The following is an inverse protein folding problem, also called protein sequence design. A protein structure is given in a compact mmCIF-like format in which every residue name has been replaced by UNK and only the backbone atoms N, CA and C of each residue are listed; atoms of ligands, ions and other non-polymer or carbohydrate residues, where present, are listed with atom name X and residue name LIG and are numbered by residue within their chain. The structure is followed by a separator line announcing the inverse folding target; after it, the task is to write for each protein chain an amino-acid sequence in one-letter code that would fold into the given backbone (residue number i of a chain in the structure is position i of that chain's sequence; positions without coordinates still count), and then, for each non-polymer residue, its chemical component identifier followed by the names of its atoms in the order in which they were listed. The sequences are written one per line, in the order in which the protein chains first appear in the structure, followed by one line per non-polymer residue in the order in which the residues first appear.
data_IF_209984398264
#
_entry.id   IF_209984398264
#
_cell.length_a   1.000
_cell.length_b   1.000
_cell.length_c   1.000
_cell.angle_alpha   90.00
_cell.angle_beta   90.00
_cell.angle_gamma   90.00
#
_symmetry.space_group_name_H-M   'P 1'
#
loop_
_entity.id
_entity.type
_entity.pdbx_description
1 polymer ?
#
# COMPACT_ATOMS: atom_id res chain seq x y z
N UNK A 1 -37.01 18.82 78.56
CA UNK A 1 -36.92 19.59 79.70
C UNK A 1 -35.39 19.36 80.47
N UNK A 2 -34.75 19.71 80.43
CA UNK A 2 -34.91 21.39 80.60
C UNK A 2 -32.75 22.34 80.24
N UNK A 3 -32.94 23.52 79.41
CA UNK A 3 -31.16 23.49 78.58
C UNK A 3 -31.21 25.43 80.27
N UNK A 4 -29.57 25.64 80.31
CA UNK A 4 -29.33 26.81 80.47
C UNK A 4 -29.40 27.42 81.63
N UNK A 5 -28.42 28.36 82.30
CA UNK A 5 -28.10 28.65 81.20
C UNK A 5 -26.97 30.15 82.04
N UNK A 6 -25.68 30.34 82.38
CA UNK A 6 -24.51 30.95 81.33
C UNK A 6 -24.54 32.49 82.31
N UNK A 7 -23.15 33.06 82.96
CA UNK A 7 -22.34 33.92 82.24
C UNK A 7 -20.96 34.10 82.79
N UNK A 8 -19.93 35.01 83.19
CA UNK A 8 -19.62 35.91 81.88
C UNK A 8 -18.14 36.50 82.43
N UNK A 9 -17.76 37.30 81.76
CA UNK A 9 -16.33 38.32 81.34
C UNK A 9 -15.12 37.45 81.88
N UNK A 10 -13.61 37.88 81.46
CA UNK A 10 -13.34 39.06 80.38
C UNK A 10 -11.85 38.46 79.49
N UNK A 11 -10.71 39.07 79.35
CA UNK A 11 -10.17 38.96 78.25
C UNK A 11 -8.67 39.28 78.43
N UNK A 12 -8.04 38.73 76.98
CA UNK A 12 -6.49 38.21 76.74
C UNK A 12 -5.80 37.66 77.25
N UNK A 13 -5.83 36.41 76.84
CA UNK A 13 -4.55 35.32 76.72
C UNK A 13 -4.66 34.38 75.48
N UNK A 14 -3.85 34.84 74.61
CA UNK A 14 -3.30 33.49 73.73
C UNK A 14 -2.56 33.45 72.63
N UNK A 15 -1.61 33.35 71.92
CA UNK A 15 -0.77 32.92 71.00
C UNK A 15 -0.97 31.43 70.72
N UNK A 16 -2.52 31.01 70.12
CA UNK A 16 -2.04 29.24 70.13
C UNK A 16 -3.26 29.35 69.22
N UNK A 17 -3.51 29.31 68.20
CA UNK A 17 -4.71 29.05 67.38
C UNK A 17 -4.03 29.18 65.51
N UNK A 18 -3.86 27.31 65.68
CA UNK A 18 -3.56 26.90 64.40
C UNK A 18 -2.71 27.33 63.37
N UNK A 19 -1.88 26.90 63.17
CA UNK A 19 -1.41 25.64 62.77
C UNK A 19 -2.53 24.94 62.09
N UNK A 20 -3.21 25.44 60.71
CA UNK A 20 -3.94 24.95 59.98
C UNK A 20 -3.24 24.48 59.03
N UNK A 21 -2.86 22.93 59.45
CA UNK A 21 -1.72 22.04 58.19
C UNK A 21 -2.76 22.33 56.80
N UNK A 22 -1.55 22.79 56.14
CA UNK A 22 -1.65 22.69 54.43
C UNK A 22 -0.78 21.93 54.32
N UNK A 23 -0.77 20.48 53.84
CA UNK A 23 0.38 19.44 53.76
C UNK A 23 1.06 19.68 52.37
N UNK A 24 2.49 19.36 52.35
CA UNK A 24 3.61 19.78 51.73
C UNK A 24 2.63 19.62 49.95
N UNK A 25 2.96 21.47 49.90
CA UNK A 25 3.59 21.78 48.60
C UNK A 25 4.84 21.59 48.04
N UNK A 26 4.90 20.13 48.08
CA UNK A 26 5.64 19.23 47.58
C UNK A 26 4.94 18.11 46.60
N UNK A 27 4.17 18.65 46.19
CA UNK A 27 3.53 18.37 45.23
C UNK A 27 3.83 18.72 43.72
N UNK A 28 5.00 17.48 43.21
CA UNK A 28 5.06 17.27 41.93
C UNK A 28 5.49 18.41 40.75
N UNK A 29 6.97 18.67 41.10
CA UNK A 29 7.46 19.62 39.97
C UNK A 29 8.27 18.91 38.75
N UNK A 30 8.05 17.67 38.82
CA UNK A 30 8.20 16.64 37.72
C UNK A 30 7.36 16.19 36.48
N UNK A 31 6.16 17.09 36.94
CA UNK A 31 4.84 17.40 35.25
C UNK A 31 5.88 18.48 34.55
N UNK A 32 7.42 18.88 34.57
CA UNK A 32 8.30 19.35 33.63
C UNK A 32 8.15 18.26 32.81
N UNK A 33 7.14 18.65 31.86
CA UNK A 33 7.43 18.72 30.14
C UNK A 33 8.51 17.91 29.85
N UNK A 34 8.59 16.37 30.08
CA UNK A 34 9.49 15.65 28.35
C UNK A 34 8.32 15.84 27.24
N UNK A 35 9.10 16.62 26.56
CA UNK A 35 9.04 17.05 25.30
C UNK A 35 8.99 15.57 24.59
N UNK A 36 8.17 14.88 24.50
CA UNK A 36 8.13 13.86 23.25
C UNK A 36 7.93 14.49 21.66
N UNK A 37 9.32 14.96 21.40
CA UNK A 37 9.81 14.47 20.54
C UNK A 37 9.94 13.10 20.28
N UNK A 38 8.77 12.44 20.03
CA UNK A 38 8.53 11.13 18.87
C UNK A 38 9.07 12.03 17.75
N UNK A 39 10.53 11.29 17.13
CA UNK A 39 10.72 12.50 15.73
C UNK A 39 9.59 11.96 15.14
N UNK A 40 8.75 12.21 14.40
CA UNK A 40 7.59 11.74 12.88
C UNK A 40 9.09 10.80 12.44
N UNK A 41 9.94 10.66 12.56
CA UNK A 41 10.85 9.32 11.72
C UNK A 41 10.25 8.09 12.74
N UNK A 42 10.53 8.10 13.97
CA UNK A 42 10.42 6.83 14.53
C UNK A 42 8.86 6.22 14.50
N UNK A 43 8.09 7.25 14.67
CA UNK A 43 6.79 6.92 13.98
C UNK A 43 6.32 6.27 12.70
N UNK A 44 7.25 7.09 12.03
CA UNK A 44 7.63 5.66 10.69
C UNK A 44 7.96 5.00 10.07
N UNK A 45 8.85 5.06 11.04
CA UNK A 45 9.90 3.44 11.39
C UNK A 45 8.47 2.32 11.86
N UNK A 46 8.24 2.89 12.89
CA UNK A 46 7.15 1.56 13.40
C UNK A 46 6.27 1.69 13.10
N UNK A 47 5.62 2.15 11.75
CA UNK A 47 4.44 2.29 10.74
C UNK A 47 5.26 1.22 9.31
N UNK A 48 6.22 1.59 8.93
CA UNK A 48 6.81 0.56 8.05
C UNK A 48 7.58 -0.68 8.36
N UNK A 49 7.98 -0.99 9.79
CA UNK A 49 8.02 -2.42 10.45
C UNK A 49 7.02 -2.90 10.89
N UNK A 50 5.66 -2.45 10.45
CA UNK A 50 4.84 -3.60 10.49
C UNK A 50 4.96 -4.32 9.08
N UNK A 51 5.28 -5.58 9.10
CA UNK A 51 5.73 -6.51 8.36
C UNK A 51 4.89 -6.31 7.00
N UNK A 52 3.44 -6.71 6.47
CA UNK A 52 2.10 -6.11 5.66
C UNK A 52 2.01 -4.92 5.12
N UNK A 53 2.91 -4.14 6.01
CA UNK A 53 3.36 -2.37 4.80
C UNK A 53 4.36 -2.85 4.14
N UNK A 54 5.31 -3.40 4.23
CA UNK A 54 6.93 -3.61 3.80
C UNK A 54 6.24 -4.66 2.40
N UNK A 55 5.93 -5.49 2.87
CA UNK A 55 5.39 -6.71 1.57
C UNK A 55 4.60 -5.94 0.60
N UNK A 56 3.56 -5.29 1.29
CA UNK A 56 2.52 -4.70 -0.01
C UNK A 56 3.36 -3.63 -0.45
N UNK A 57 4.17 -2.46 -0.39
CA UNK A 57 5.17 -1.52 -0.75
C UNK A 57 6.07 -2.24 -1.54
N UNK A 58 6.36 -3.02 -1.16
CA UNK A 58 7.64 -3.76 -2.43
C UNK A 58 6.96 -4.46 -3.33
N UNK A 59 5.90 -5.07 -3.21
CA UNK A 59 4.62 -5.88 -4.46
C UNK A 59 4.08 -4.67 -5.05
N UNK A 60 3.84 -3.39 -4.86
CA UNK A 60 3.51 -2.20 -5.34
C UNK A 60 4.61 -1.59 -6.42
N UNK A 61 5.79 -1.49 -5.98
CA UNK A 61 7.29 -0.56 -6.53
C UNK A 61 7.34 -1.62 -7.44
N UNK A 62 7.48 -3.44 -7.15
CA UNK A 62 7.61 -4.44 -8.40
C UNK A 62 6.55 -4.49 -9.06
N UNK A 63 5.75 -4.34 -9.10
CA UNK A 63 4.46 -4.41 -10.48
C UNK A 63 4.23 -3.25 -11.12
N UNK A 64 4.68 -2.15 -10.43
CA UNK A 64 4.85 -0.95 -10.73
C UNK A 64 5.95 -1.20 -12.45
N UNK A 65 7.53 -1.11 -11.66
CA UNK A 65 8.53 -1.52 -12.56
C UNK A 65 8.77 -2.59 -13.81
N UNK A 66 7.50 -3.95 -13.28
CA UNK A 66 7.52 -4.92 -14.34
C UNK A 66 6.93 -3.80 -15.36
N UNK A 67 5.63 -3.77 -15.43
CA UNK A 67 4.30 -2.87 -16.20
C UNK A 67 5.58 -2.37 -17.11
N UNK A 68 6.68 -1.42 -16.73
CA UNK A 68 7.44 -0.89 -17.72
C UNK A 68 8.11 -1.21 -18.49
N UNK A 69 8.76 -2.72 -17.92
CA UNK A 69 9.75 -3.95 -18.38
C UNK A 69 8.93 -4.46 -19.91
N UNK A 70 7.46 -4.51 -19.35
CA UNK A 70 6.77 -5.45 -20.39
C UNK A 70 6.23 -4.28 -21.45
N UNK A 71 5.59 -3.24 -21.29
CA UNK A 71 5.75 -2.50 -21.77
C UNK A 71 6.56 -2.38 -23.17
N UNK A 72 7.90 -1.80 -22.58
CA UNK A 72 9.16 -1.73 -23.53
C UNK A 72 9.44 -2.87 -23.69
N UNK A 73 9.45 -4.09 -23.85
CA UNK A 73 9.22 -4.74 -24.24
C UNK A 73 8.58 -5.15 -25.76
N UNK A 74 6.91 -4.58 -25.71
CA UNK A 74 6.19 -5.02 -26.06
C UNK A 74 6.21 -3.62 -27.33
N UNK A 75 6.53 -2.47 -26.90
CA UNK A 75 6.14 -1.42 -27.83
C UNK A 75 7.65 -1.40 -28.71
N UNK A 76 9.10 -1.73 -27.59
CA UNK A 76 10.06 -1.24 -28.77
C UNK A 76 11.03 -2.57 -29.43
N UNK A 77 10.25 -3.85 -29.19
CA UNK A 77 10.68 -4.82 -29.82
C UNK A 77 9.79 -5.57 -30.55
N UNK A 78 8.58 -6.25 -29.79
CA UNK A 78 7.85 -7.00 -30.35
C UNK A 78 7.06 -6.12 -31.53
N UNK A 79 6.23 -4.62 -31.07
CA UNK A 79 5.96 -4.00 -32.67
C UNK A 79 6.33 -3.50 -33.40
N UNK A 80 8.03 -3.57 -33.80
CA UNK A 80 8.42 -3.66 -34.53
C UNK A 80 8.87 -4.63 -35.75
N UNK A 81 8.83 -5.70 -34.81
CA UNK A 81 8.99 -7.13 -35.31
C UNK A 81 8.00 -8.08 -36.15
N UNK A 82 6.34 -6.97 -35.32
CA UNK A 82 5.10 -7.49 -35.87
C UNK A 82 5.06 -6.93 -37.06
N UNK A 83 5.35 -5.06 -36.54
CA UNK A 83 4.81 -4.59 -38.35
C UNK A 83 6.00 -4.71 -39.52
N UNK A 84 7.35 -5.57 -39.27
CA UNK A 84 8.06 -5.83 -40.04
C UNK A 84 7.32 -7.00 -40.31
N UNK A 85 7.08 -8.42 -40.17
CA UNK A 85 6.70 -9.39 -40.29
C UNK A 85 5.19 -9.18 -41.55
N UNK A 86 4.43 -8.72 -40.79
CA UNK A 86 2.57 -8.39 -41.43
C UNK A 86 2.46 -7.42 -42.33
N UNK A 87 3.65 -6.48 -42.33
CA UNK A 87 3.84 -4.98 -43.70
C UNK A 87 2.65 -4.10 -43.15
N UNK A 88 3.60 -3.69 -41.87
CA UNK A 88 2.97 -2.03 -41.18
C UNK A 88 2.19 -2.20 -40.35
N UNK A 89 1.65 -3.06 -39.53
CA UNK A 89 0.20 -2.96 -38.93
C UNK A 89 0.34 -1.70 -37.90
N UNK A 90 0.28 -0.49 -38.12
CA UNK A 90 0.31 0.85 -38.06
C UNK A 90 -1.43 1.17 -37.60
N UNK A 91 -2.00 1.19 -36.91
CA UNK A 91 -3.50 1.90 -36.53
C UNK A 91 -3.58 3.25 -36.37
N UNK A 92 -2.79 3.96 -36.10
CA UNK A 92 -2.54 5.34 -35.76
C UNK A 92 -3.27 6.55 -36.97
N UNK A 93 -3.25 6.20 -38.13
CA UNK A 93 -3.58 6.98 -39.05
C UNK A 93 -5.13 6.72 -39.45
N UNK A 94 -5.95 5.89 -38.61
CA UNK A 94 -7.88 5.38 -38.83
C UNK A 94 -8.19 6.27 -37.33
N UNK A 95 -8.30 7.38 -38.40
CA UNK A 95 -9.13 8.13 -37.38
C UNK A 95 -10.26 8.83 -37.84
N UNK A 96 -11.44 8.80 -37.31
CA UNK A 96 -12.75 10.21 -38.02
C UNK A 96 -12.23 11.43 -37.16
N UNK A 97 -11.71 12.30 -38.20
CA UNK A 97 -12.19 14.07 -37.70
C UNK A 97 -13.59 14.44 -37.49
N UNK A 98 -13.95 15.08 -36.10
CA UNK A 98 -15.18 15.81 -35.90
C UNK A 98 -14.88 17.22 -35.79
N UNK A 99 -14.42 18.07 -35.47
CA UNK A 99 -13.60 19.22 -35.75
C UNK A 99 -13.24 19.57 -36.80
N UNK A 100 -13.12 20.83 -36.93
CA UNK A 100 -12.37 21.98 -37.83
C UNK A 100 -10.54 21.82 -37.75
N UNK A 101 -9.93 21.66 -37.76
CA UNK A 101 -8.62 21.53 -38.08
C UNK A 101 -7.76 23.15 -38.33
N UNK A 102 -7.10 23.51 -37.04
CA UNK A 102 -6.60 25.25 -37.02
C UNK A 102 -5.76 25.37 -38.39
N UNK A 103 -5.95 26.59 -38.84
CA UNK A 103 -5.36 26.72 -40.40
C UNK A 103 -4.54 27.34 -39.77
N UNK A 104 -3.18 26.57 -40.26
CA UNK A 104 -1.75 26.72 -40.12
C UNK A 104 -0.79 25.42 -39.66
N UNK A 105 -2.11 24.45 -39.21
CA UNK A 105 -1.13 23.20 -38.91
C UNK A 105 -0.31 22.66 -39.62
N UNK A 106 0.90 22.45 -40.22
CA UNK A 106 2.22 22.00 -40.76
C UNK A 106 2.57 20.46 -39.97
N UNK A 107 1.69 20.06 -38.99
CA UNK A 107 2.22 18.68 -38.33
C UNK A 107 1.68 17.34 -39.18
N UNK A 108 1.98 16.44 -38.80
CA UNK A 108 1.64 15.34 -39.73
C UNK A 108 0.23 15.03 -39.60
N UNK A 109 -0.70 15.14 -40.97
CA UNK A 109 -2.19 14.73 -40.99
C UNK A 109 -2.32 13.23 -40.46
N UNK A 110 -1.15 12.41 -40.28
CA UNK A 110 -1.72 11.45 -40.26
C UNK A 110 -1.33 10.27 -38.73
N UNK A 111 -1.03 11.73 -37.53
CA UNK A 111 -0.56 10.55 -36.56
C UNK A 111 -1.39 11.74 -35.46
N UNK A 112 -2.51 10.61 -35.07
CA UNK A 112 -3.50 11.05 -34.13
C UNK A 112 -3.23 11.61 -32.52
N UNK A 113 -1.57 11.41 -32.08
CA UNK A 113 -1.23 11.95 -30.99
C UNK A 113 -1.36 13.70 -31.30
N UNK A 114 -0.31 13.86 -32.07
CA UNK A 114 -0.41 15.11 -32.16
C UNK A 114 -1.61 15.97 -32.99
N UNK A 115 -2.47 15.53 -33.42
CA UNK A 115 -3.79 16.55 -33.97
C UNK A 115 -4.97 16.50 -32.55
N UNK A 116 -4.50 15.32 -31.77
CA UNK A 116 -5.42 15.37 -29.95
C UNK A 116 -4.64 16.43 -29.53
N UNK A 117 -3.77 17.27 -29.25
CA UNK A 117 -3.00 17.91 -28.69
C UNK A 117 -2.80 19.30 -29.54
N UNK A 118 -3.40 19.58 -30.99
CA UNK A 118 -4.10 20.41 -31.54
C UNK A 118 -5.03 21.01 -31.34
N UNK A 119 -5.74 20.34 -30.15
CA UNK A 119 -7.33 20.16 -29.41
C UNK A 119 -8.64 20.09 -30.71
N UNK A 120 -8.12 19.64 -31.55
CA UNK A 120 -9.80 18.68 -32.28
C UNK A 120 -9.81 17.60 -31.75
N UNK A 121 -11.45 17.81 -31.80
CA UNK A 121 -12.11 16.67 -31.42
C UNK A 121 -11.68 15.96 -32.66
N UNK A 122 -11.66 13.95 -32.33
CA UNK A 122 -10.88 12.91 -33.38
C UNK A 122 -11.94 11.63 -32.36
N UNK A 123 -12.24 11.30 -33.42
CA UNK A 123 -12.45 9.54 -33.22
C UNK A 123 -11.63 8.53 -33.36
N UNK A 124 -10.43 8.36 -32.98
CA UNK A 124 -9.33 7.63 -32.84
C UNK A 124 -10.21 6.17 -32.66
N UNK A 125 -10.91 5.92 -33.46
CA UNK A 125 -11.12 4.06 -33.34
C UNK A 125 -9.24 3.23 -33.37
N UNK A 126 -8.61 3.88 -34.87
CA UNK A 126 -7.28 3.39 -34.69
C UNK A 126 -6.23 2.89 -33.65
N UNK A 127 -6.42 4.24 -32.57
CA UNK A 127 -6.12 4.22 -31.53
C UNK A 127 -6.61 3.45 -30.29
N UNK A 128 -7.39 2.93 -30.26
CA UNK A 128 -8.38 2.06 -29.89
C UNK A 128 -7.40 0.93 -30.23
N UNK A 129 -7.82 0.48 -31.49
CA UNK A 129 -7.25 -0.87 -31.80
C UNK A 129 -5.97 -1.01 -31.73
N UNK A 130 -5.24 -0.04 -31.86
CA UNK A 130 -3.50 -0.05 -31.01
C UNK A 130 -3.88 -0.38 -29.58
N UNK A 131 -4.77 0.35 -28.55
CA UNK A 131 -4.56 -0.38 -27.36
C UNK A 131 -5.06 -1.52 -26.97
N UNK A 132 -5.96 -2.25 -27.80
CA UNK A 132 -6.58 -3.84 -27.88
C UNK A 132 -5.40 -4.45 -28.23
N UNK A 133 -4.63 -4.38 -29.53
CA UNK A 133 -3.64 -5.18 -29.53
C UNK A 133 -2.39 -5.13 -28.65
N UNK A 134 -2.23 -4.17 -27.85
CA UNK A 134 -1.05 -4.27 -26.72
C UNK A 134 -1.18 -4.65 -25.34
N UNK A 135 -2.87 -4.61 -25.35
CA UNK A 135 -3.32 -5.33 -24.28
C UNK A 135 -3.36 -7.09 -24.61
N UNK A 136 -3.05 -7.37 -26.00
CA UNK A 136 -3.13 -8.79 -26.05
C UNK A 136 -2.00 -9.62 -26.25
N UNK A 137 -0.95 -8.59 -26.63
CA UNK A 137 0.54 -8.58 -26.72
C UNK A 137 0.99 -8.95 -25.61
N UNK A 138 0.63 -7.83 -24.59
CA UNK A 138 1.14 -7.95 -23.27
C UNK A 138 0.62 -9.42 -22.40
N UNK A 139 -0.76 -9.95 -22.53
CA UNK A 139 -1.54 -10.89 -21.82
C UNK A 139 -0.47 -11.45 -22.17
N UNK A 140 -0.24 -12.28 -23.45
CA UNK A 140 0.39 -13.27 -24.24
C UNK A 140 2.23 -13.27 -23.68
N UNK A 141 2.64 -12.03 -23.66
CA UNK A 141 3.86 -12.23 -23.13
C UNK A 141 4.14 -12.72 -21.63
N UNK A 142 3.37 -11.63 -20.90
CA UNK A 142 3.03 -12.33 -19.51
C UNK A 142 2.73 -13.76 -19.23
N UNK A 143 1.68 -14.73 -20.19
CA UNK A 143 1.53 -15.89 -20.12
C UNK A 143 2.94 -16.98 -20.57
N UNK A 144 3.53 -16.29 -21.81
CA UNK A 144 4.98 -16.95 -21.93
C UNK A 144 5.94 -17.14 -20.74
N UNK A 145 6.15 -15.52 -19.98
CA UNK A 145 7.07 -15.56 -18.82
C UNK A 145 6.42 -16.52 -18.02
N UNK A 146 5.24 -16.72 -17.05
CA UNK A 146 5.21 -17.76 -16.23
C UNK A 146 5.00 -19.03 -16.66
N UNK A 147 4.99 -19.22 -18.21
CA UNK A 147 5.04 -20.91 -18.83
C UNK A 147 6.23 -21.16 -18.47
N UNK A 148 7.10 -20.45 -18.56
CA UNK A 148 8.58 -20.35 -18.56
C UNK A 148 9.13 -20.54 -17.33
N UNK A 149 8.72 -19.55 -16.41
CA UNK A 149 8.95 -19.94 -14.80
C UNK A 149 8.41 -21.33 -14.64
N UNK A 150 7.44 -21.38 -14.83
CA UNK A 150 6.71 -22.58 -14.30
C UNK A 150 7.43 -23.96 -14.86
N UNK A 151 7.88 -23.66 -16.59
CA UNK A 151 8.61 -24.97 -17.13
C UNK A 151 10.16 -25.31 -16.23
N UNK A 152 10.60 -23.90 -15.66
CA UNK A 152 11.76 -24.05 -14.95
C UNK A 152 11.77 -24.48 -13.44
N UNK A 153 10.55 -24.30 -12.81
CA UNK A 153 10.41 -24.58 -11.72
C UNK A 153 10.09 -26.22 -11.26
N UNK A 154 9.41 -26.91 -12.37
CA UNK A 154 8.89 -28.10 -12.80
C UNK A 154 10.11 -28.89 -12.56
N UNK A 155 11.35 -28.54 -12.79
CA UNK A 155 12.35 -29.38 -12.21
C UNK A 155 12.70 -29.37 -10.90
N UNK A 156 12.73 -28.62 -10.09
CA UNK A 156 12.81 -28.78 -8.56
C UNK A 156 11.56 -28.30 -7.96
N UNK A 157 10.84 -29.94 -7.86
CA UNK A 157 9.47 -29.68 -7.12
C UNK A 157 9.62 -29.20 -5.25
N UNK A 158 10.78 -28.73 -4.84
CA UNK A 158 11.06 -28.47 -3.62
C UNK A 158 11.55 -26.68 -3.40
N UNK A 159 11.56 -26.03 -4.43
CA UNK A 159 12.05 -24.46 -4.19
C UNK A 159 10.69 -23.76 -4.18
N UNK A 160 9.29 -24.25 -5.13
CA UNK A 160 8.40 -22.88 -4.62
C UNK A 160 7.63 -23.55 -3.20
N UNK A 161 8.15 -23.80 -2.15
CA UNK A 161 7.47 -23.99 -0.81
C UNK A 161 8.76 -23.66 -0.33
N UNK A 162 9.15 -22.60 -0.50
CA UNK A 162 10.04 -21.06 -0.12
C UNK A 162 9.04 -19.51 -0.29
N UNK A 163 8.64 -19.60 -0.70
CA UNK A 163 7.22 -18.14 -0.07
C UNK A 163 6.93 -19.10 1.39
N UNK A 164 7.03 -17.83 2.29
CA UNK A 164 6.61 -18.23 3.83
C UNK A 164 5.24 -19.43 4.06
N UNK A 165 5.31 -20.31 3.62
CA UNK A 165 4.67 -21.59 3.90
C UNK A 165 5.43 -22.97 4.33
N UNK A 166 6.34 -22.25 4.87
CA UNK A 166 6.28 -23.28 6.56
C UNK A 166 5.36 -23.40 6.75
N UNK A 167 4.95 -24.58 7.25
CA UNK A 167 3.25 -24.21 7.52
C UNK A 167 3.26 -23.60 9.05
N UNK A 168 2.38 -22.49 9.12
CA UNK A 168 2.51 -21.71 10.37
C UNK A 168 2.43 -22.27 11.48
N UNK A 169 3.01 -21.93 12.32
CA UNK A 169 3.39 -23.11 14.05
C UNK A 169 1.61 -23.28 13.84
N UNK A 170 0.71 -22.11 14.32
CA UNK A 170 -0.19 -22.58 14.00
C UNK A 170 -1.00 -23.80 13.49
N UNK A 171 -0.91 -24.18 12.23
CA UNK A 171 -1.12 -25.64 11.38
C UNK A 171 -0.64 -26.53 12.25
N UNK A 172 0.58 -26.76 12.62
CA UNK A 172 1.42 -27.63 12.84
C UNK A 172 1.05 -27.80 14.70
N UNK A 173 0.64 -27.16 15.34
CA UNK A 173 0.17 -27.15 16.49
C UNK A 173 -1.68 -27.76 16.59
N UNK A 174 -2.15 -27.41 15.46
CA UNK A 174 -3.46 -27.83 15.50
C UNK A 174 -3.27 -29.32 15.00
N UNK A 175 -2.38 -29.49 14.10
CA UNK A 175 -1.98 -31.23 13.90
C UNK A 175 -1.78 -31.64 14.84
N UNK A 176 -1.06 -31.47 16.13
CA UNK A 176 -0.11 -32.04 17.04
C UNK A 176 -1.70 -32.34 18.05
N UNK A 177 -2.27 -31.28 18.37
CA UNK A 177 -3.44 -30.84 19.41
C UNK A 177 -4.69 -32.02 18.25
N UNK A 178 -4.82 -32.33 17.33
CA UNK A 178 -5.92 -33.08 16.71
C UNK A 178 -5.59 -34.31 16.97
N UNK A 179 -4.00 -35.08 16.93
CA UNK A 179 -3.17 -36.40 16.88
C UNK A 179 -3.44 -36.54 18.68
N UNK A 180 -3.23 -35.77 19.31
CA UNK A 180 -3.39 -36.12 20.61
C UNK A 180 -4.80 -35.87 21.92
N UNK A 181 -5.60 -35.35 21.04
CA UNK A 181 -7.03 -35.40 21.04
C UNK A 181 -7.27 -36.92 20.75
N UNK A 182 -7.12 -37.14 19.47
CA UNK A 182 -7.66 -38.25 18.99
C UNK A 182 -6.65 -39.57 19.73
N UNK A 183 -5.72 -39.77 19.99
CA UNK A 183 -5.35 -40.91 20.91
C UNK A 183 -6.05 -40.42 22.60
N UNK A 184 -6.17 -39.57 23.17
CA UNK A 184 -7.17 -39.26 24.33
C UNK A 184 -8.45 -39.74 24.11
N UNK A 185 -8.86 -39.50 23.06
CA UNK A 185 -10.22 -40.40 22.73
C UNK A 185 -10.71 -41.65 21.71
N UNK A 186 -9.36 -42.30 21.84
CA UNK A 186 -9.50 -43.61 21.07
C UNK A 186 -8.95 -44.76 22.26
N UNK A 187 -8.64 -44.60 23.33
CA UNK A 187 -8.27 -45.48 24.50
C UNK A 187 -9.19 -45.39 25.80
N UNK A 188 -10.49 -46.02 25.05
CA UNK A 188 -11.69 -46.78 25.53
C UNK A 188 -12.69 -47.31 24.64
#
# INVERSE_FOLDING_TARGET
MQQGAVAAFPPARRQSERVARSPDRAVNSSARRSWRRTRVLDEFKKFISRGNVMDLAVGVIIGGAFALITKSLTDDIIMPLVSWLFGGFDFSGYFVRLGPVPEGYAGSLTNYAELKEAGVLLWGYGQFATVVVNFVILAFIIFLLVRTVNRINMKDPETEAKTPTAPPENIILLKQIRDELKKANGEV
#
